data_IF_939305376081
#
_entry.id   IF_939305376081
#
_cell.length_a   1.000
_cell.length_b   1.000
_cell.length_c   1.000
_cell.angle_alpha   90.00
_cell.angle_beta   90.00
_cell.angle_gamma   90.00
#
_symmetry.space_group_name_H-M   'P 1'
#
loop_
_entity.id
_entity.type
_entity.pdbx_description
1 polymer ?
#
# COMPACT_ATOMS: atom_id res chain seq x y z
N UNK A 1 0.06 -59.27 -9.47
CA UNK A 1 0.89 -60.23 -10.63
C UNK A 1 2.18 -58.94 -10.52
N UNK A 2 3.25 -59.61 -10.05
CA UNK A 2 4.98 -59.50 -10.53
C UNK A 2 5.29 -57.53 -9.95
N UNK A 3 6.42 -57.98 -9.53
CA UNK A 3 6.37 -57.96 -8.11
C UNK A 3 7.30 -56.91 -7.54
N UNK A 4 7.67 -57.08 -6.19
CA UNK A 4 8.49 -56.36 -5.20
C UNK A 4 10.36 -56.46 -5.30
N UNK A 5 10.66 -55.45 -4.19
CA UNK A 5 12.20 -55.70 -3.73
C UNK A 5 13.42 -54.94 -4.47
N UNK A 6 13.99 -54.53 -4.28
CA UNK A 6 15.29 -54.55 -2.45
C UNK A 6 16.12 -54.30 -2.55
N UNK A 7 16.88 -53.35 -1.93
CA UNK A 7 18.07 -53.39 -1.10
C UNK A 7 19.29 -53.57 -2.24
N UNK A 8 20.46 -52.18 -2.05
CA UNK A 8 21.84 -52.16 -1.69
C UNK A 8 23.12 -53.45 -2.74
N UNK A 9 24.27 -52.77 -2.96
CA UNK A 9 25.55 -53.24 -3.08
C UNK A 9 26.42 -52.53 -4.07
N UNK A 10 27.62 -51.93 -3.40
CA UNK A 10 28.49 -51.32 -4.49
C UNK A 10 29.15 -52.48 -5.64
N UNK A 11 29.86 -52.43 -5.88
CA UNK A 11 31.40 -51.52 -5.63
C UNK A 11 31.68 -51.30 -7.67
N UNK A 12 32.70 -50.63 -7.97
CA UNK A 12 34.04 -50.98 -8.54
C UNK A 12 35.22 -50.00 -8.49
N UNK A 13 36.17 -50.53 -7.72
CA UNK A 13 37.81 -50.12 -8.51
C UNK A 13 37.45 -50.21 -9.82
N UNK A 14 37.89 -49.58 -10.69
CA UNK A 14 38.93 -49.19 -12.16
C UNK A 14 40.11 -49.01 -12.46
N UNK A 15 41.21 -49.30 -12.28
CA UNK A 15 42.19 -49.15 -12.66
C UNK A 15 42.31 -48.69 -14.12
N UNK A 16 42.74 -47.25 -14.57
CA UNK A 16 42.74 -46.93 -15.72
C UNK A 16 43.70 -46.20 -15.80
N UNK A 17 44.80 -46.74 -15.89
CA UNK A 17 46.20 -46.00 -16.19
C UNK A 17 46.72 -46.63 -17.49
N UNK A 18 46.25 -45.88 -18.82
CA UNK A 18 46.69 -45.92 -20.00
C UNK A 18 46.21 -44.82 -20.71
N UNK A 19 46.68 -44.14 -21.91
CA UNK A 19 48.09 -44.15 -22.46
C UNK A 19 48.37 -43.22 -23.19
N UNK A 20 48.97 -42.54 -22.26
CA UNK A 20 49.34 -40.95 -22.77
C UNK A 20 50.85 -40.53 -23.13
N UNK A 21 51.16 -41.07 -24.34
CA UNK A 21 52.32 -41.02 -25.39
C UNK A 21 53.40 -40.31 -24.52
N UNK A 22 54.78 -41.51 -23.67
CA UNK A 22 55.55 -40.80 -22.86
C UNK A 22 56.79 -40.72 -24.55
N UNK A 23 56.55 -39.82 -25.41
CA UNK A 23 57.36 -39.02 -26.38
C UNK A 23 58.78 -38.59 -25.47
N UNK A 24 59.67 -39.46 -25.79
CA UNK A 24 61.09 -39.28 -24.81
C UNK A 24 61.26 -37.90 -25.39
N UNK A 25 61.69 -36.63 -24.25
CA UNK A 25 61.70 -35.18 -24.63
C UNK A 25 63.54 -35.28 -25.19
N UNK A 26 64.45 -36.52 -25.06
CA UNK A 26 65.51 -36.42 -25.79
C UNK A 26 66.06 -36.32 -26.73
N UNK A 27 65.19 -36.92 -28.12
CA UNK A 27 65.06 -36.69 -28.96
C UNK A 27 64.17 -35.97 -30.15
N UNK A 28 63.06 -34.81 -29.00
CA UNK A 28 62.81 -33.89 -30.09
C UNK A 28 63.65 -32.88 -30.35
N UNK A 29 63.09 -32.40 -31.54
CA UNK A 29 63.59 -31.26 -32.41
C UNK A 29 63.28 -29.98 -31.07
N UNK A 30 63.90 -28.99 -31.60
CA UNK A 30 63.90 -27.52 -30.81
C UNK A 30 62.23 -26.72 -31.26
N UNK A 31 61.72 -27.37 -32.27
CA UNK A 31 60.70 -26.57 -32.51
C UNK A 31 59.47 -27.31 -31.90
N UNK A 32 59.63 -28.51 -31.73
CA UNK A 32 58.38 -29.31 -30.73
C UNK A 32 58.15 -29.64 -29.12
N UNK A 33 59.33 -29.25 -28.80
CA UNK A 33 59.85 -28.37 -27.55
C UNK A 33 58.87 -27.37 -27.19
N UNK A 34 59.22 -26.33 -27.98
CA UNK A 34 58.60 -25.12 -28.14
C UNK A 34 56.98 -25.45 -28.06
N UNK A 35 56.57 -26.48 -28.82
CA UNK A 35 55.23 -26.44 -28.58
C UNK A 35 54.70 -27.03 -27.86
N UNK A 36 55.19 -27.95 -26.73
CA UNK A 36 55.00 -28.76 -25.71
C UNK A 36 54.67 -27.90 -24.06
N UNK A 37 55.63 -26.96 -24.37
CA UNK A 37 55.76 -26.01 -23.50
C UNK A 37 55.23 -25.26 -23.46
N UNK A 38 54.47 -24.73 -24.87
CA UNK A 38 53.48 -23.67 -25.28
C UNK A 38 51.69 -24.37 -24.54
N UNK A 39 51.87 -25.54 -25.34
CA UNK A 39 50.87 -26.33 -24.65
C UNK A 39 50.52 -26.48 -22.90
N UNK A 40 51.78 -27.25 -22.23
CA UNK A 40 52.04 -26.64 -20.83
C UNK A 40 51.30 -25.78 -19.85
N UNK A 41 52.08 -24.23 -20.75
CA UNK A 41 51.55 -23.17 -20.18
C UNK A 41 50.40 -22.78 -20.19
N UNK A 42 49.57 -22.99 -21.83
CA UNK A 42 47.80 -23.08 -21.65
C UNK A 42 47.36 -23.85 -20.40
N UNK A 43 47.23 -24.92 -20.35
CA UNK A 43 47.12 -25.90 -19.82
C UNK A 43 47.25 -25.35 -18.00
N UNK A 44 48.39 -25.00 -17.45
CA UNK A 44 48.75 -24.49 -16.49
C UNK A 44 47.87 -22.78 -16.03
N UNK A 45 47.40 -22.37 -17.23
CA UNK A 45 46.91 -20.86 -17.18
C UNK A 45 45.05 -21.25 -16.94
N UNK A 46 45.04 -22.16 -17.43
CA UNK A 46 43.14 -23.14 -17.62
C UNK A 46 43.13 -23.50 -15.81
N UNK A 47 44.20 -24.03 -15.55
CA UNK A 47 44.18 -24.52 -14.15
C UNK A 47 44.22 -23.27 -12.96
N UNK A 48 44.48 -22.02 -13.48
CA UNK A 48 45.01 -21.00 -12.52
C UNK A 48 43.92 -20.79 -12.26
N UNK A 49 43.23 -20.54 -13.58
CA UNK A 49 41.50 -19.42 -13.41
C UNK A 49 40.34 -20.39 -13.28
N UNK A 50 40.54 -22.12 -13.41
CA UNK A 50 39.84 -22.46 -12.48
C UNK A 50 39.80 -22.83 -10.86
N UNK A 51 40.83 -22.53 -10.58
CA UNK A 51 40.89 -22.49 -9.27
C UNK A 51 40.63 -20.65 -8.73
N UNK A 52 41.01 -19.76 -9.34
CA UNK A 52 40.36 -18.55 -8.83
C UNK A 52 38.75 -18.51 -9.11
N UNK A 53 38.20 -19.27 -9.73
CA UNK A 53 36.84 -19.35 -10.40
C UNK A 53 36.17 -19.84 -8.92
N UNK A 54 36.98 -21.14 -7.79
CA UNK A 54 36.58 -22.01 -7.40
C UNK A 54 36.75 -21.03 -6.22
N UNK A 55 37.68 -20.13 -5.65
CA UNK A 55 37.78 -19.55 -4.59
C UNK A 55 36.93 -18.11 -4.77
N UNK A 56 36.53 -17.53 -5.75
CA UNK A 56 35.52 -16.78 -5.80
C UNK A 56 34.04 -17.63 -5.12
N UNK A 57 33.31 -18.68 -5.72
CA UNK A 57 32.44 -19.27 -5.15
C UNK A 57 32.61 -19.57 -3.89
N UNK A 58 33.55 -19.65 -3.06
CA UNK A 58 33.77 -19.93 -1.85
C UNK A 58 33.61 -18.71 -1.08
N UNK A 59 34.06 -17.54 -1.48
CA UNK A 59 33.68 -16.07 -0.83
C UNK A 59 32.72 -15.76 -0.84
N UNK A 60 31.62 -15.94 -2.71
CA UNK A 60 30.19 -15.53 -2.43
C UNK A 60 29.22 -16.10 -1.66
N UNK A 61 29.72 -17.74 -1.33
CA UNK A 61 28.40 -18.76 -0.47
C UNK A 61 29.15 -17.88 1.33
N UNK A 62 30.28 -17.24 1.73
CA UNK A 62 30.45 -16.73 2.60
C UNK A 62 29.78 -15.49 2.74
N UNK A 63 29.75 -14.66 1.84
CA UNK A 63 28.74 -13.30 1.81
C UNK A 63 27.38 -13.96 2.31
N UNK A 64 26.66 -14.99 1.15
CA UNK A 64 25.26 -14.99 1.40
C UNK A 64 25.12 -15.65 2.36
N UNK A 65 25.74 -16.96 3.40
CA UNK A 65 26.01 -17.37 5.04
C UNK A 65 25.71 -16.12 5.79
N UNK A 66 26.45 -15.33 6.16
CA UNK A 66 26.76 -13.67 6.60
C UNK A 66 25.55 -12.89 6.80
N UNK A 67 25.17 -13.10 5.61
CA UNK A 67 23.63 -12.18 5.18
C UNK A 67 22.47 -12.49 5.64
N UNK A 68 22.49 -14.10 5.36
CA UNK A 68 21.47 -15.09 6.84
C UNK A 68 21.41 -15.09 7.97
N UNK A 69 22.66 -15.18 8.52
CA UNK A 69 23.19 -15.28 10.11
C UNK A 69 22.68 -13.75 10.56
N UNK A 70 22.38 -12.51 9.48
CA UNK A 70 22.28 -10.96 10.05
C UNK A 70 20.50 -11.27 9.92
N UNK A 71 19.99 -12.10 8.95
CA UNK A 71 18.44 -12.09 8.98
C UNK A 71 17.90 -13.20 9.72
N UNK A 72 18.77 -13.87 10.19
CA UNK A 72 18.19 -14.72 11.46
C UNK A 72 18.65 -14.18 13.01
N UNK A 73 19.45 -12.89 13.31
CA UNK A 73 19.27 -12.57 14.19
C UNK A 73 18.69 -11.41 14.75
N UNK A 74 17.97 -10.73 13.26
CA UNK A 74 16.82 -9.68 13.11
C UNK A 74 15.71 -10.50 13.04
N UNK A 75 15.16 -11.47 12.98
CA UNK A 75 14.04 -12.66 12.64
C UNK A 75 14.00 -12.59 14.53
N UNK A 76 15.09 -13.04 15.14
CA UNK A 76 15.17 -13.52 16.83
C UNK A 76 15.14 -12.28 17.73
N UNK A 77 15.46 -10.68 17.53
CA UNK A 77 15.14 -9.73 17.83
C UNK A 77 13.49 -9.51 17.77
N UNK A 78 13.18 -9.41 16.40
CA UNK A 78 11.79 -9.18 16.37
C UNK A 78 10.54 -10.16 17.08
N UNK A 79 11.37 -11.25 17.08
CA UNK A 79 10.21 -12.60 18.04
C UNK A 79 10.61 -12.07 19.27
N UNK A 80 11.74 -11.55 20.20
CA UNK A 80 11.87 -11.29 21.62
C UNK A 80 10.95 -10.29 21.68
N UNK A 81 10.44 -8.93 20.72
CA UNK A 81 10.02 -7.96 21.17
C UNK A 81 8.61 -8.32 21.45
N UNK A 82 8.14 -9.27 20.07
CA UNK A 82 6.34 -9.51 20.15
C UNK A 82 6.57 -10.43 21.05
N UNK A 83 7.32 -10.97 22.06
CA UNK A 83 6.54 -11.69 23.14
C UNK A 83 6.47 -10.71 24.55
N UNK A 84 6.95 -9.84 24.37
CA UNK A 84 7.22 -8.52 25.39
C UNK A 84 5.81 -7.69 25.01
N UNK A 85 5.25 -7.44 24.06
CA UNK A 85 4.03 -7.03 24.20
C UNK A 85 2.88 -8.24 23.89
N UNK A 86 2.89 -9.21 23.52
CA UNK A 86 2.07 -10.68 24.11
C UNK A 86 1.80 -10.76 25.33
N UNK A 87 3.02 -10.76 26.06
CA UNK A 87 2.95 -10.81 27.91
C UNK A 87 2.49 -9.75 28.28
N UNK A 88 2.14 -8.87 27.91
CA UNK A 88 1.56 -7.54 28.49
C UNK A 88 0.13 -7.72 28.36
N UNK A 89 -0.42 -7.80 26.76
CA UNK A 89 -1.86 -7.92 26.78
C UNK A 89 -2.14 -9.34 27.32
N UNK A 90 -1.66 -10.63 27.55
CA UNK A 90 -1.82 -11.50 27.95
C UNK A 90 -2.32 -11.26 29.86
N UNK A 91 -1.80 -10.59 30.30
CA UNK A 91 -1.54 -9.88 31.55
C UNK A 91 -3.14 -8.91 31.68
N UNK A 92 -2.73 -8.02 30.72
CA UNK A 92 -4.41 -6.74 30.42
C UNK A 92 -5.48 -8.03 30.22
N UNK A 93 -6.07 -8.75 29.87
CA UNK A 93 -6.49 -9.77 29.49
C UNK A 93 -7.11 -10.57 30.71
N UNK A 94 -6.27 -11.07 31.30
CA UNK A 94 -6.28 -11.67 32.58
C UNK A 94 -7.00 -11.17 33.62
N UNK A 95 -6.26 -9.88 33.34
CA UNK A 95 -6.73 -9.02 34.82
C UNK A 95 -8.20 -7.91 34.23
N UNK A 96 -8.85 -8.59 33.64
CA UNK A 96 -9.88 -7.61 32.62
C UNK A 96 -9.67 -6.52 31.96
N UNK A 97 -9.26 -6.21 31.70
CA UNK A 97 -8.59 -4.42 31.67
C UNK A 97 -9.07 -3.90 29.99
N UNK A 98 -9.23 -5.27 29.41
CA UNK A 98 -9.86 -5.46 27.79
C UNK A 98 -11.34 -5.22 27.75
N UNK A 99 -12.05 -6.08 28.64
CA UNK A 99 -13.22 -6.41 28.46
C UNK A 99 -14.34 -5.40 27.68
N UNK A 100 -14.15 -4.27 28.27
CA UNK A 100 -14.66 -3.10 27.84
C UNK A 100 -14.78 -2.68 26.17
N UNK A 101 -13.08 -2.82 26.09
CA UNK A 101 -12.64 -2.21 24.94
C UNK A 101 -12.78 -3.15 23.25
N UNK A 102 -13.86 -3.72 23.00
CA UNK A 102 -13.79 -4.39 22.11
C UNK A 102 -13.36 -3.71 20.72
N UNK A 103 -13.06 -2.98 20.60
CA UNK A 103 -12.24 -2.08 19.25
C UNK A 103 -10.51 -2.53 19.52
N UNK A 104 -10.62 -2.18 20.88
CA UNK A 104 -8.63 -1.94 20.84
C UNK A 104 -8.65 -4.26 21.19
N UNK A 105 -9.49 -4.55 21.55
CA UNK A 105 -9.36 -6.28 21.52
C UNK A 105 -9.19 -6.67 19.82
N UNK A 106 -9.79 -6.08 18.66
CA UNK A 106 -10.01 -6.44 17.29
C UNK A 106 -8.66 -5.64 16.97
N UNK A 107 -8.09 -4.51 17.00
CA UNK A 107 -6.72 -4.31 16.95
C UNK A 107 -6.01 -5.05 17.25
N UNK A 108 -5.97 -5.40 18.37
CA UNK A 108 -4.89 -6.12 18.26
C UNK A 108 -4.72 -7.55 18.17
N UNK A 109 -5.71 -8.31 17.91
CA UNK A 109 -5.92 -9.11 17.60
C UNK A 109 -4.87 -9.19 15.83
N UNK A 110 -5.41 -8.39 15.27
CA UNK A 110 -4.83 -8.28 14.28
C UNK A 110 -3.37 -8.03 13.94
N UNK A 111 -3.26 -7.31 14.82
CA UNK A 111 -1.31 -6.62 15.01
C UNK A 111 -0.82 -8.16 15.26
N UNK A 112 -2.10 -9.24 15.92
CA UNK A 112 -1.08 -10.45 16.53
C UNK A 112 -0.87 -11.58 15.50
N UNK A 113 -2.15 -11.35 14.52
CA UNK A 113 -2.39 -11.93 13.12
C UNK A 113 -1.18 -11.76 12.24
N UNK A 114 -1.21 -10.21 11.94
CA UNK A 114 -0.09 -9.62 11.48
C UNK A 114 1.62 -10.48 11.64
N UNK A 115 2.13 -9.93 13.14
CA UNK A 115 2.93 -11.17 13.43
C UNK A 115 3.74 -12.55 12.87
N UNK A 116 2.51 -13.41 13.18
CA UNK A 116 2.32 -15.18 13.23
C UNK A 116 2.16 -14.86 11.57
N UNK A 117 1.47 -14.54 10.75
CA UNK A 117 1.25 -14.58 9.38
C UNK A 117 1.94 -13.36 8.41
N UNK A 118 2.11 -12.43 8.99
CA UNK A 118 2.47 -11.79 7.91
C UNK A 118 1.94 -10.92 7.24
N UNK A 119 2.26 -9.94 6.29
CA UNK A 119 1.23 -8.63 5.62
C UNK A 119 0.04 -8.83 5.02
N UNK A 120 0.78 -9.51 3.90
CA UNK A 120 0.29 -9.68 2.57
C UNK A 120 -1.06 -10.26 2.20
N UNK A 121 -1.43 -10.68 3.11
CA UNK A 121 -2.94 -11.56 2.74
C UNK A 121 -4.48 -11.24 4.03
N UNK A 122 -3.75 -10.44 4.62
CA UNK A 122 -4.71 -10.34 5.91
C UNK A 122 -6.20 -9.73 6.05
N UNK A 123 -7.27 -10.20 6.10
CA UNK A 123 -8.45 -8.86 6.46
C UNK A 123 -8.61 -8.45 7.54
N UNK A 124 -8.16 -7.21 7.77
CA UNK A 124 -8.60 -6.12 8.75
C UNK A 124 -9.97 -5.93 9.09
N UNK A 125 -9.85 -6.05 10.62
CA UNK A 125 -11.58 -5.38 10.98
C UNK A 125 -11.70 -4.38 10.79
N UNK A 126 -12.77 -3.78 10.76
CA UNK A 126 -13.42 -2.89 10.46
C UNK A 126 -13.03 -1.57 11.81
N UNK A 127 -12.63 -2.00 13.03
CA UNK A 127 -12.04 -0.82 14.06
C UNK A 127 -10.38 -0.26 13.13
N UNK A 128 -9.80 -1.91 12.87
CA UNK A 128 -8.40 -1.36 12.60
C UNK A 128 -8.51 -0.53 11.38
N UNK A 129 -9.29 -0.68 10.19
CA UNK A 129 -9.56 0.28 9.14
C UNK A 129 -9.45 1.25 10.04
N UNK A 130 -10.21 1.92 10.63
CA UNK A 130 -10.63 2.91 11.22
C UNK A 130 -9.41 3.83 11.76
N UNK A 131 -8.99 2.97 12.08
CA UNK A 131 -7.95 3.44 13.55
C UNK A 131 -6.62 4.56 12.22
N UNK A 132 -6.14 3.23 11.74
CA UNK A 132 -5.13 3.71 10.25
C UNK A 132 -5.77 4.87 9.39
N UNK A 133 -7.34 4.93 9.22
CA UNK A 133 -7.63 5.99 8.39
C UNK A 133 -7.80 7.23 9.22
N UNK A 134 -7.86 7.18 10.64
CA UNK A 134 -8.16 8.41 11.13
C UNK A 134 -6.43 8.78 11.25
N UNK A 135 -5.66 8.17 11.39
CA UNK A 135 -4.00 8.75 11.42
C UNK A 135 -3.80 8.77 10.38
N UNK A 136 -4.01 8.85 9.13
CA UNK A 136 -3.63 9.18 8.12
C UNK A 136 -4.72 10.66 7.35
N UNK A 137 -5.40 10.72 8.20
CA UNK A 137 -6.74 12.12 8.06
C UNK A 137 -6.28 13.20 8.98
N UNK A 138 -5.77 12.45 10.03
CA UNK A 138 -5.43 13.85 11.31
C UNK A 138 -3.94 13.95 11.54
N UNK A 139 -3.40 13.17 10.83
CA UNK A 139 -2.02 13.06 11.17
C UNK A 139 -0.83 13.29 10.46
N UNK A 140 -1.36 12.95 9.25
CA UNK A 140 -0.61 12.62 7.85
C UNK A 140 0.09 11.55 7.06
N UNK A 141 0.77 11.00 6.71
CA UNK A 141 1.10 10.27 6.02
C UNK A 141 3.07 9.54 6.78
N UNK A 142 3.28 10.58 7.49
CA UNK A 142 4.34 10.32 7.97
C UNK A 142 4.57 9.72 9.24
N UNK A 143 3.26 10.05 10.61
CA UNK A 143 3.04 9.18 11.10
C UNK A 143 2.23 8.28 11.09
N UNK A 144 1.31 8.10 10.01
CA UNK A 144 0.78 6.89 9.27
C UNK A 144 1.66 5.30 9.17
N UNK A 145 2.64 6.13 8.09
CA UNK A 145 4.01 4.91 7.95
C UNK A 145 4.47 4.46 8.77
N UNK A 146 5.01 5.30 10.22
CA UNK A 146 5.24 4.74 11.47
C UNK A 146 4.62 3.91 12.56
N UNK A 147 3.54 4.57 12.57
CA UNK A 147 2.61 3.89 13.39
C UNK A 147 2.14 2.49 12.53
N UNK A 148 2.12 2.42 11.32
CA UNK A 148 1.88 1.15 10.25
C UNK A 148 3.51 -0.16 10.56
N UNK A 149 4.39 0.74 10.22
CA UNK A 149 5.77 0.16 10.45
C UNK A 149 5.81 -0.62 12.27
N UNK A 150 5.33 -0.06 13.22
CA UNK A 150 5.73 -0.88 14.31
C UNK A 150 4.43 -1.76 15.33
N UNK A 151 3.20 -1.52 14.20
CA UNK A 151 1.92 -2.28 14.70
C UNK A 151 1.99 -3.51 13.33
N UNK A 152 2.74 -3.41 12.45
CA UNK A 152 2.25 -4.63 11.34
C UNK A 152 1.30 -3.94 10.74
N UNK A 153 0.98 -2.75 10.24
CA UNK A 153 -0.26 -2.35 9.64
C UNK A 153 0.09 -2.16 8.34
N UNK A 154 -1.33 -1.76 7.63
CA UNK A 154 -1.58 -1.53 5.95
C UNK A 154 -0.10 -0.94 5.95
N UNK A 155 -0.14 -0.48 4.35
CA UNK A 155 0.46 0.57 3.73
C UNK A 155 -0.55 1.65 3.30
N UNK A 156 0.52 2.98 3.29
CA UNK A 156 -0.95 4.12 2.77
C UNK A 156 -1.09 3.78 1.60
N UNK A 157 -1.42 3.38 0.76
CA UNK A 157 -1.63 2.49 -0.52
C UNK A 157 -3.09 1.79 0.15
N UNK A 158 -2.79 1.24 0.84
CA UNK A 158 -3.97 0.06 1.01
C UNK A 158 -4.82 1.23 2.03
N UNK A 159 -4.61 1.42 3.02
CA UNK A 159 -5.47 2.43 3.42
C UNK A 159 -6.04 3.39 2.79
N UNK A 160 -5.60 4.05 1.87
CA UNK A 160 -6.27 4.77 0.73
C UNK A 160 -7.50 4.48 0.08
N UNK A 161 -7.40 3.06 -0.08
CA UNK A 161 -8.11 2.15 -1.13
C UNK A 161 -9.37 2.02 0.03
N UNK A 162 -8.98 1.75 1.57
CA UNK A 162 -9.65 1.65 2.80
C UNK A 162 -11.14 2.69 2.53
N UNK A 163 -9.96 3.86 2.52
CA UNK A 163 -10.74 4.98 2.62
C UNK A 163 -11.58 5.66 1.80
N UNK A 164 -10.97 5.42 0.00
CA UNK A 164 -11.90 5.45 -0.81
C UNK A 164 -13.06 4.32 -0.81
N UNK A 165 -13.50 3.52 -0.29
CA UNK A 165 -14.22 2.76 -0.15
C UNK A 165 -15.25 2.98 1.26
N UNK A 166 -14.89 3.48 2.01
CA UNK A 166 -16.00 3.80 3.00
C UNK A 166 -16.18 5.54 3.47
N UNK A 167 -15.26 6.18 2.80
CA UNK A 167 -15.73 7.78 2.93
C UNK A 167 -17.10 7.87 2.14
N UNK A 168 -17.48 9.18 2.69
CA UNK A 168 -18.57 10.07 2.01
C UNK A 168 -17.71 10.15 0.70
N UNK A 169 -18.83 10.05 -0.24
CA UNK A 169 -18.99 10.15 -1.61
C UNK A 169 -18.49 11.32 -1.95
N UNK A 170 -17.41 12.36 -1.87
CA UNK A 170 -17.83 14.18 -1.64
C UNK A 170 -17.47 13.63 -3.51
N UNK A 171 -18.07 13.97 -4.38
CA UNK A 171 -17.71 14.88 -5.53
C UNK A 171 -18.88 16.36 -5.27
N UNK A 172 -17.87 16.65 -6.54
CA UNK A 172 -18.70 18.20 -6.52
C UNK A 172 -19.77 18.14 -7.39
N UNK A 173 -20.67 19.05 -6.83
CA UNK A 173 -21.87 19.20 -6.81
C UNK A 173 -23.19 18.90 -5.72
N UNK A 174 -24.57 18.89 -5.80
CA UNK A 174 -26.01 18.14 -5.30
C UNK A 174 -26.22 16.83 -5.90
N UNK A 175 -25.49 15.85 -4.86
CA UNK A 175 -26.08 14.38 -5.49
C UNK A 175 -27.42 14.16 -3.87
N UNK A 176 -28.20 13.45 -4.39
CA UNK A 176 -29.07 13.01 -3.18
C UNK A 176 -28.79 11.87 -2.34
N UNK A 177 -27.50 11.46 -2.84
CA UNK A 177 -26.60 10.31 -1.90
C UNK A 177 -26.05 11.06 -0.85
N UNK A 178 -25.92 12.34 -0.48
CA UNK A 178 -25.44 13.34 0.81
C UNK A 178 -26.43 13.41 1.57
N UNK A 179 -27.61 14.32 1.01
CA UNK A 179 -28.82 14.26 2.19
C UNK A 179 -28.98 12.89 2.43
N UNK A 180 -28.99 11.43 2.01
CA UNK A 180 -29.54 10.29 2.72
C UNK A 180 -27.92 10.15 3.50
N UNK A 181 -26.98 10.23 3.26
CA UNK A 181 -25.67 10.12 4.43
C UNK A 181 -25.83 10.91 5.70
N UNK A 182 -26.25 12.49 5.23
CA UNK A 182 -26.38 13.17 6.26
C UNK A 182 -27.71 12.60 7.10
N UNK A 183 -28.72 12.30 6.36
CA UNK A 183 -29.69 11.84 7.11
C UNK A 183 -29.45 10.46 8.11
N UNK A 184 -29.01 9.83 7.83
CA UNK A 184 -28.29 8.45 8.70
C UNK A 184 -27.42 8.77 9.91
N UNK A 185 -26.41 9.88 9.51
CA UNK A 185 -25.71 10.62 10.31
C UNK A 185 -26.67 11.30 11.88
N UNK A 186 -27.52 11.85 11.20
CA UNK A 186 -28.42 12.64 11.97
C UNK A 186 -29.72 11.29 12.74
N UNK A 187 -29.60 10.73 12.33
CA UNK A 187 -29.91 9.60 12.77
C UNK A 187 -29.36 8.76 14.39
N UNK A 188 -28.18 8.13 13.34
CA UNK A 188 -27.28 7.67 14.51
C UNK A 188 -26.86 8.73 16.03
N UNK A 189 -26.58 10.06 15.30
CA UNK A 189 -26.26 10.89 16.42
C UNK A 189 -27.53 11.56 17.44
N UNK A 190 -28.85 10.63 17.20
CA UNK A 190 -29.96 10.96 17.55
C UNK A 190 -30.36 12.83 17.40
N UNK A 191 -30.17 13.42 16.39
CA UNK A 191 -30.06 14.62 16.16
C UNK A 191 -31.18 15.12 15.62
N UNK A 192 -32.27 13.83 15.26
CA UNK A 192 -33.59 14.46 14.01
C UNK A 192 -34.52 15.27 15.06
N UNK A 193 -34.63 15.69 16.07
CA UNK A 193 -35.28 16.62 16.45
C UNK A 193 -34.50 18.06 16.81
N UNK A 194 -33.21 18.47 16.09
CA UNK A 194 -32.27 19.02 16.64
C UNK A 194 -32.59 20.38 15.56
N UNK A 195 -32.74 21.60 15.91
CA UNK A 195 -32.57 22.56 14.46
C UNK A 195 -31.27 22.74 13.73
N UNK A 196 -31.07 23.21 12.82
CA UNK A 196 -30.10 22.88 11.85
C UNK A 196 -29.90 24.39 11.17
N UNK A 197 -28.41 25.20 11.21
CA UNK A 197 -28.40 25.90 10.33
C UNK A 197 -27.69 25.39 9.02
N UNK A 198 -27.95 26.10 7.87
CA UNK A 198 -27.01 25.79 6.62
C UNK A 198 -26.45 26.55 6.41
N UNK A 199 -25.38 26.13 6.61
CA UNK A 199 -23.50 27.26 6.54
C UNK A 199 -23.00 27.11 5.18
N UNK A 200 -22.48 28.19 4.51
CA UNK A 200 -21.95 28.47 3.44
C UNK A 200 -20.41 28.98 3.88
N UNK A 201 -19.32 28.30 3.56
CA UNK A 201 -17.98 28.50 3.12
C UNK A 201 -17.67 28.64 2.30
N UNK A 202 -16.53 29.51 1.67
CA UNK A 202 -16.07 29.39 0.45
C UNK A 202 -13.96 29.49 0.78
N UNK A 203 -13.61 28.37 -0.20
CA UNK A 203 -12.02 28.87 0.10
C UNK A 203 -11.62 28.89 -1.34
N UNK A 204 -10.45 30.36 -1.50
CA UNK A 204 -9.72 30.39 -2.97
C UNK A 204 -8.96 29.23 -3.15
N UNK A 205 -9.04 28.40 -4.75
CA UNK A 205 -8.82 27.83 -5.41
C UNK A 205 -7.96 28.22 -6.33
N UNK A 206 -6.45 27.21 -6.36
CA UNK A 206 -5.88 27.45 -6.89
C UNK A 206 -6.13 27.16 -8.78
N UNK A 207 -6.24 28.02 -9.51
CA UNK A 207 -7.44 27.64 -11.05
C UNK A 207 -6.28 26.61 -11.86
N UNK A 208 -7.21 25.28 -11.74
CA UNK A 208 -6.16 24.24 -12.65
C UNK A 208 -8.09 23.29 -12.77
N UNK A 209 -7.37 22.63 -13.90
CA UNK A 209 -8.14 21.35 -14.73
C UNK A 209 -8.05 20.27 -14.14
N UNK A 210 -8.63 19.24 -13.28
CA UNK A 210 -8.21 17.60 -13.07
C UNK A 210 -8.81 16.84 -13.51
N UNK A 211 -8.37 16.02 -14.09
CA UNK A 211 -9.46 14.82 -14.72
C UNK A 211 -8.87 13.31 -13.96
N UNK A 212 -9.80 13.03 -13.23
CA UNK A 212 -9.47 11.64 -12.66
C UNK A 212 -10.68 10.33 -13.38
N UNK A 213 -9.67 9.28 -13.23
CA UNK A 213 -10.64 8.05 -13.67
C UNK A 213 -11.29 7.43 -12.36
N UNK A 214 -12.96 7.58 -12.19
CA UNK A 214 -13.51 7.20 -11.53
C UNK A 214 -14.33 6.14 -12.40
N UNK A 215 -14.43 4.87 -11.57
CA UNK A 215 -15.02 3.53 -12.48
C UNK A 215 -14.85 3.30 -13.71
N UNK A 216 -13.38 3.68 -14.13
CA UNK A 216 -13.27 3.69 -15.25
C UNK A 216 -13.43 4.83 -16.39
N UNK A 217 -14.04 6.14 -16.39
CA UNK A 217 -14.65 6.95 -16.75
C UNK A 217 -13.81 8.28 -16.03
N UNK A 218 -13.65 8.92 -17.34
CA UNK A 218 -12.48 10.17 -17.02
C UNK A 218 -13.96 11.41 -16.36
N UNK A 219 -13.96 11.14 -14.88
CA UNK A 219 -14.14 12.80 -14.85
C UNK A 219 -13.21 14.02 -14.40
N UNK A 220 -14.00 15.31 -14.77
CA UNK A 220 -13.40 16.20 -15.09
C UNK A 220 -13.49 16.97 -13.69
N UNK A 221 -12.75 18.03 -12.95
CA UNK A 221 -12.68 18.73 -11.98
C UNK A 221 -12.17 20.27 -12.27
N UNK A 222 -12.69 21.00 -11.54
CA UNK A 222 -11.98 22.63 -11.82
C UNK A 222 -12.98 23.57 -12.57
N UNK A 223 -13.77 23.31 -13.57
CA UNK A 223 -14.83 24.11 -13.79
C UNK A 223 -16.00 24.29 -12.83
N UNK A 224 -16.36 25.59 -13.21
CA UNK A 224 -17.61 26.30 -12.20
C UNK A 224 -18.74 24.91 -12.20
N UNK A 225 -19.20 25.04 -11.11
CA UNK A 225 -20.45 23.27 -10.37
C UNK A 225 -19.84 22.40 -10.44
N UNK A 226 -20.51 21.76 -10.98
CA UNK A 226 -20.11 20.50 -10.95
C UNK A 226 -19.09 19.58 -11.66
N UNK A 227 -18.79 18.20 -10.98
CA UNK A 227 -17.77 17.68 -11.47
C UNK A 227 -18.69 16.42 -12.50
N UNK A 228 -17.99 16.82 -13.91
CA UNK A 228 -18.74 15.97 -14.66
C UNK A 228 -17.96 14.67 -15.80
N UNK A 229 -18.46 14.10 -16.49
CA UNK A 229 -17.75 12.83 -17.15
C UNK A 229 -17.46 13.26 -18.44
N UNK A 230 -16.36 13.11 -19.21
CA UNK A 230 -16.12 13.15 -20.65
C UNK A 230 -15.90 11.82 -20.87
N UNK A 231 -16.50 11.22 -22.34
CA UNK A 231 -16.17 10.37 -22.93
C UNK A 231 -14.89 10.53 -24.19
N UNK A 232 -15.38 12.06 -24.34
CA UNK A 232 -14.30 12.45 -26.03
C UNK A 232 -13.73 13.89 -25.43
N UNK A 233 -13.09 14.48 -26.22
CA UNK A 233 -12.10 15.57 -26.13
C UNK A 233 -13.19 16.64 -26.54
N UNK A 234 -13.90 16.54 -27.20
CA UNK A 234 -14.58 17.51 -27.97
C UNK A 234 -15.74 17.75 -26.97
N UNK A 235 -16.33 16.57 -26.39
CA UNK A 235 -16.99 16.64 -24.79
C UNK A 235 -16.66 17.61 -23.96
N UNK A 236 -15.68 17.92 -23.68
CA UNK A 236 -14.71 18.39 -22.86
C UNK A 236 -14.52 19.85 -23.38
N UNK A 237 -13.92 20.02 -24.50
CA UNK A 237 -14.19 21.43 -25.20
C UNK A 237 -14.93 22.17 -25.08
N UNK A 238 -16.31 21.59 -25.46
CA UNK A 238 -17.78 22.31 -25.30
C UNK A 238 -18.14 22.47 -24.03
N UNK A 239 -17.96 21.43 -23.04
CA UNK A 239 -18.03 22.15 -21.37
C UNK A 239 -16.67 23.31 -21.02
N UNK A 240 -16.18 23.20 -21.50
CA UNK A 240 -14.76 24.21 -21.11
C UNK A 240 -15.19 25.73 -21.91
N UNK A 241 -16.11 25.41 -23.17
CA UNK A 241 -16.29 27.20 -23.57
C UNK A 241 -17.29 27.28 -22.72
N UNK A 242 -18.13 26.46 -22.08
CA UNK A 242 -19.65 27.15 -21.55
C UNK A 242 -19.11 27.31 -20.25
N UNK A 243 -18.16 27.03 -19.59
CA UNK A 243 -17.93 26.64 -18.06
C UNK A 243 -16.78 27.50 -17.61
N UNK A 244 -16.95 28.67 -17.15
CA UNK A 244 -15.42 29.44 -16.72
C UNK A 244 -14.61 28.14 -15.27
N UNK A 245 -13.28 28.69 -15.61
CA UNK A 245 -12.21 27.83 -14.10
C UNK A 245 -12.71 28.17 -12.68
N UNK A 246 -12.93 27.83 -12.21
CA UNK A 246 -13.38 27.31 -10.90
C UNK A 246 -12.16 28.78 -10.21
N UNK A 247 -12.49 29.74 -9.41
CA UNK A 247 -11.45 30.83 -8.35
C UNK A 247 -11.85 30.33 -6.77
N UNK A 248 -12.78 29.87 -6.53
CA UNK A 248 -13.37 29.68 -5.42
C UNK A 248 -14.40 28.30 -5.13
N UNK A 249 -13.97 27.24 -4.31
CA UNK A 249 -14.90 26.33 -3.86
C UNK A 249 -15.72 26.70 -2.56
N UNK A 250 -17.36 26.76 -2.88
CA UNK A 250 -18.20 26.62 -1.70
C UNK A 250 -18.19 25.41 -1.36
N UNK A 251 -18.53 25.45 -0.31
CA UNK A 251 -18.87 23.93 0.68
C UNK A 251 -20.07 24.17 1.78
N UNK A 252 -20.88 23.51 1.32
CA UNK A 252 -22.29 23.86 2.19
C UNK A 252 -22.40 22.88 3.69
N UNK A 253 -22.65 23.03 4.66
CA UNK A 253 -22.86 22.36 5.50
C UNK A 253 -23.79 22.58 6.38
N UNK A 254 -24.35 21.81 7.05
CA UNK A 254 -25.55 21.54 8.01
C UNK A 254 -24.85 21.68 9.50
N UNK A 255 -24.99 22.58 10.62
CA UNK A 255 -24.40 22.57 11.62
C UNK A 255 -25.40 22.76 12.30
N UNK A 256 -25.82 21.84 13.39
CA UNK A 256 -26.74 21.23 14.54
C UNK A 256 -26.55 22.43 15.41
N UNK A 257 -28.08 22.83 15.81
CA UNK A 257 -27.60 23.84 16.96
C UNK A 257 -27.43 23.43 18.26
N UNK A 258 -26.72 22.61 18.67
CA UNK A 258 -26.27 21.25 19.96
C UNK A 258 -24.99 21.60 19.94
N UNK A 259 -24.89 22.35 20.83
CA UNK A 259 -23.42 22.97 21.92
C UNK A 259 -22.45 21.16 21.41
N UNK A 260 -21.31 21.13 20.88
CA UNK A 260 -20.39 20.11 20.34
C UNK A 260 -20.76 18.82 19.96
N UNK A 261 -21.93 19.47 19.11
CA UNK A 261 -22.37 18.14 17.75
C UNK A 261 -21.73 19.04 16.83
N UNK A 262 -20.86 17.61 15.73
CA UNK A 262 -20.43 18.20 14.51
C UNK A 262 -20.96 18.99 13.26
N UNK A 263 -20.13 19.68 12.67
CA UNK A 263 -21.19 19.80 10.99
C UNK A 263 -21.22 18.62 10.01
N UNK A 264 -22.06 18.70 9.56
CA UNK A 264 -22.51 17.77 8.58
C UNK A 264 -22.30 18.23 7.08
N UNK A 265 -21.44 17.82 6.84
CA UNK A 265 -20.79 18.29 5.04
C UNK A 265 -22.49 17.83 4.28
N UNK A 266 -22.71 18.76 3.14
CA UNK A 266 -24.05 18.53 2.18
C UNK A 266 -23.00 18.09 0.80
N UNK A 267 -22.84 19.49 0.57
CA UNK A 267 -22.36 19.63 -1.12
C UNK A 267 -21.22 20.59 -1.59
N UNK A 268 -20.76 20.67 -2.28
CA UNK A 268 -19.74 21.66 -2.83
C UNK A 268 -19.82 21.93 -3.99
N UNK A 269 -19.47 23.28 -4.29
CA UNK A 269 -19.58 23.91 -5.82
C UNK A 269 -17.85 24.70 -6.08
N UNK A 270 -17.73 23.99 -7.12
CA UNK A 270 -16.88 25.49 -8.01
C UNK A 270 -17.67 26.82 -8.68
N UNK A 271 -17.20 27.92 -7.91
CA UNK A 271 -17.79 29.35 -8.58
C UNK A 271 -16.43 30.01 -9.16
N UNK A 272 -16.84 30.94 -9.87
CA UNK A 272 -15.95 32.24 -10.35
C UNK A 272 -16.30 33.26 -9.78
N UNK A 273 -15.97 33.47 -8.58
CA UNK A 273 -16.38 34.85 -7.92
C UNK A 273 -16.11 36.10 -9.07
N UNK A 274 -15.43 36.17 -10.08
CA UNK A 274 -15.36 37.22 -10.94
C UNK A 274 -16.61 38.11 -10.84
N UNK A 275 -18.15 37.53 -10.95
CA UNK A 275 -19.40 37.91 -10.98
C UNK A 275 -20.08 37.23 -9.75
N UNK A 276 -20.32 38.44 -8.69
CA UNK A 276 -20.48 38.09 -7.26
C UNK A 276 -22.68 37.99 -7.22
N UNK A 277 -22.76 36.91 -7.25
CA UNK A 277 -23.84 36.72 -7.03
C UNK A 277 -24.36 34.96 -6.16
N UNK A 278 -25.13 35.56 -4.88
CA UNK A 278 -25.89 34.16 -4.34
C UNK A 278 -27.25 34.02 -5.29
N UNK A 279 -26.90 32.92 -6.01
CA UNK A 279 -27.92 31.83 -6.78
C UNK A 279 -29.18 31.71 -5.86
N UNK A 280 -29.96 32.18 -6.52
CA UNK A 280 -31.65 31.75 -5.64
C UNK A 280 -32.28 30.69 -6.01
N UNK A 281 -31.64 30.63 -7.37
CA UNK A 281 -32.12 29.23 -8.24
C UNK A 281 -31.23 27.87 -7.37
N UNK A 282 -29.74 27.99 -6.41
CA UNK A 282 -29.72 26.78 -6.09
C UNK A 282 -30.23 26.67 -4.70
N UNK A 283 -30.75 28.04 -3.91
CA UNK A 283 -31.62 27.91 -2.68
C UNK A 283 -32.72 27.32 -2.82
N UNK A 284 -33.38 27.03 -3.98
CA UNK A 284 -34.88 26.72 -4.71
C UNK A 284 -34.26 24.91 -4.75
N UNK A 285 -33.04 24.44 -5.45
CA UNK A 285 -33.31 23.70 -5.60
C UNK A 285 -32.53 22.42 -4.68
N UNK A 286 -32.09 23.16 -3.32
CA UNK A 286 -31.87 22.43 -1.89
C UNK A 286 -33.11 21.89 -1.41
N UNK A 287 -33.93 23.23 -1.70
CA UNK A 287 -35.17 22.96 -1.41
C UNK A 287 -35.96 21.34 -1.44
N UNK A 288 -35.73 21.33 -2.59
CA UNK A 288 -36.40 19.97 -3.54
C UNK A 288 -36.19 18.66 -3.31
N UNK A 289 -35.08 18.97 -2.25
CA UNK A 289 -33.99 17.91 -2.05
C UNK A 289 -34.39 17.67 -0.35
N UNK A 290 -35.30 18.32 0.29
CA UNK A 290 -35.53 18.42 1.97
C UNK A 290 -36.77 18.01 2.10
N UNK A 291 -37.64 18.34 0.79
CA UNK A 291 -39.03 17.83 0.25
C UNK A 291 -39.62 16.91 -0.20
#
# INVERSE_FOLDING_TARGET
MRPFDGIKQGPSSSSGFEAGSKANVQYMGIPELRQKVNTLAKTLGEERVGHQRARQRILDKGEALAKVKDLLKEMKKKKKDCNALATLVVQASNEGLLDEYGALQAFLVDVFKAMVFGRRSRQMSTPTKEFYSIIMQNCGQMLHDFVSEMFCGPSSSSTRAFKAAVDYPFMLGLHQDYFKMAATIIKVWKLSDAPFLLSEDGSALQMRIDIAAVKGRPHVFGLCGNSFVVDTVQQFRDAARDLPVATTLYAYTLVPLIEGAPCIPLFAFGHDNSSSTFSTGLAKEIWKYIC
#
